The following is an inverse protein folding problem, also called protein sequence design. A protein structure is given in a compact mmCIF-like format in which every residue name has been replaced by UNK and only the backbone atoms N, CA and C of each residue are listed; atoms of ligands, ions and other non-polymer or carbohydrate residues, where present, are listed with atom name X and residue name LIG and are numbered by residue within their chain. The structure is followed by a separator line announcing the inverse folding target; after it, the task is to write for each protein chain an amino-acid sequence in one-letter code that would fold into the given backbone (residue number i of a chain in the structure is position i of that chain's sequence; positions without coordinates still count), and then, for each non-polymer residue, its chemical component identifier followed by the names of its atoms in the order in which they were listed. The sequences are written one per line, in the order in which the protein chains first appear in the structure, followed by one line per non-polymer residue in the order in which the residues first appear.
data_IF_423143562355
#
_entry.id   IF_423143562355
#
_cell.length_a   1.000
_cell.length_b   1.000
_cell.length_c   1.000
_cell.angle_alpha   90.00
_cell.angle_beta   90.00
_cell.angle_gamma   90.00
#
_symmetry.space_group_name_H-M   'P 1'
#
loop_
_entity.id
_entity.type
_entity.pdbx_description
1 polymer ?
#
# COMPACT_ATOMS: atom_id res chain seq x y z
N UNK A 1 -0.36 17.50 28.73
CA UNK A 1 1.03 17.57 27.70
C UNK A 1 0.69 15.94 27.03
N UNK A 2 -0.33 16.28 25.72
CA UNK A 2 -0.78 15.01 25.25
C UNK A 2 0.84 14.63 24.14
N UNK A 3 1.51 13.57 24.85
CA UNK A 3 2.62 13.29 23.28
C UNK A 3 1.83 12.54 22.46
N UNK A 4 2.37 13.59 21.37
CA UNK A 4 2.03 12.92 19.79
C UNK A 4 2.64 11.57 19.44
N UNK A 5 2.42 10.64 19.92
CA UNK A 5 3.26 9.37 19.67
C UNK A 5 3.14 9.27 18.04
N UNK A 6 4.13 10.17 17.22
CA UNK A 6 4.28 9.95 15.97
C UNK A 6 4.73 8.50 15.28
N UNK A 7 4.30 7.80 14.59
CA UNK A 7 4.78 6.24 14.21
C UNK A 7 6.02 6.59 13.67
N UNK A 8 6.89 6.07 14.81
CA UNK A 8 8.25 5.76 14.96
C UNK A 8 8.79 4.76 13.92
N UNK A 9 9.99 5.54 13.05
CA UNK A 9 10.25 4.85 11.59
C UNK A 9 10.44 3.18 12.48
N UNK A 10 11.02 2.57 13.08
CA UNK A 10 11.31 1.38 13.49
C UNK A 10 10.43 0.69 13.85
N UNK A 11 9.02 1.17 14.51
CA UNK A 11 7.40 0.43 14.44
C UNK A 11 6.75 0.46 12.81
N UNK A 12 7.36 1.03 12.21
CA UNK A 12 6.38 1.49 10.66
C UNK A 12 7.11 0.02 10.12
N UNK A 13 8.79 0.35 9.79
CA UNK A 13 9.16 -0.91 8.92
C UNK A 13 9.29 -2.19 10.26
N UNK A 14 8.83 -2.48 11.05
CA UNK A 14 8.50 -3.58 11.68
C UNK A 14 6.98 -3.82 11.33
N UNK A 15 6.28 -3.27 10.84
CA UNK A 15 4.63 -3.37 10.64
C UNK A 15 5.08 -3.68 9.55
N UNK A 16 5.24 -3.15 8.51
CA UNK A 16 5.45 -3.30 6.97
C UNK A 16 6.12 -4.68 6.58
N UNK A 17 7.43 -4.89 7.63
CA UNK A 17 7.95 -6.27 6.98
C UNK A 17 6.84 -7.32 7.68
N UNK A 18 6.31 -6.81 8.57
CA UNK A 18 5.23 -8.16 8.80
C UNK A 18 4.33 -8.60 8.02
N UNK A 19 3.59 -6.87 7.94
CA UNK A 19 2.64 -7.38 6.63
C UNK A 19 3.39 -7.67 5.36
N UNK A 20 3.83 -7.54 5.10
CA UNK A 20 4.81 -8.33 3.21
C UNK A 20 4.97 -9.58 3.85
N UNK A 21 5.27 -9.79 5.09
CA UNK A 21 5.39 -11.66 4.90
C UNK A 21 4.06 -12.14 4.99
N UNK A 22 3.68 -12.19 5.87
CA UNK A 22 1.86 -12.33 5.91
C UNK A 22 1.76 -12.09 4.30
N UNK A 23 1.67 -11.70 3.71
CA UNK A 23 0.76 -11.41 2.18
C UNK A 23 1.96 -11.73 1.31
N UNK A 24 3.26 -12.35 1.16
CA UNK A 24 4.45 -13.06 0.79
C UNK A 24 3.59 -14.33 0.99
N UNK A 25 3.45 -14.97 2.33
CA UNK A 25 2.77 -16.41 2.76
C UNK A 25 1.81 -16.59 2.34
N UNK A 26 0.60 -15.27 1.96
CA UNK A 26 -0.43 -15.54 1.29
C UNK A 26 -0.45 -15.93 -0.42
N UNK A 27 0.75 -15.31 -0.86
CA UNK A 27 0.76 -15.61 -2.35
C UNK A 27 1.38 -16.80 -2.44
N UNK A 28 2.25 -17.15 -1.88
CA UNK A 28 3.14 -18.53 -2.07
C UNK A 28 1.85 -19.86 -1.45
N UNK A 29 0.83 -19.66 -0.86
CA UNK A 29 -0.35 -20.72 -0.73
C UNK A 29 -1.17 -20.66 -1.75
N UNK A 30 -1.50 -19.05 -2.21
CA UNK A 30 -1.86 -19.36 -3.54
C UNK A 30 -1.68 -19.80 -4.91
N UNK A 31 -0.07 -19.55 -4.93
CA UNK A 31 1.08 -20.61 -5.75
C UNK A 31 0.71 -21.75 -5.61
N UNK A 32 0.68 -22.76 -4.73
CA UNK A 32 0.19 -24.26 -4.73
C UNK A 32 -0.93 -24.62 -5.18
N UNK A 33 -1.94 -23.47 -5.79
CA UNK A 33 -3.05 -24.29 -6.35
C UNK A 33 -2.60 -23.68 -8.01
N UNK A 34 -3.01 -24.62 -9.19
CA UNK A 34 -1.88 -24.87 -10.25
C UNK A 34 -3.55 -23.18 -11.08
N UNK A 35 -4.29 -23.15 -10.77
CA UNK A 35 -4.84 -21.83 -11.09
C UNK A 35 -4.50 -20.60 -11.04
N UNK A 36 -3.26 -20.33 -9.88
CA UNK A 36 -2.74 -19.22 -9.89
C UNK A 36 -1.27 -18.89 -10.12
N UNK A 37 -0.92 -20.80 -10.50
CA UNK A 37 0.83 -20.88 -10.51
C UNK A 37 1.71 -20.33 -11.59
N UNK A 38 0.48 -19.71 -12.75
CA UNK A 38 1.56 -19.20 -14.17
C UNK A 38 1.53 -17.54 -14.08
N UNK A 39 1.37 -17.26 -12.82
CA UNK A 39 0.64 -15.64 -12.85
C UNK A 39 2.10 -15.56 -11.29
N UNK A 40 3.03 -16.06 -10.80
CA UNK A 40 3.77 -15.94 -9.91
C UNK A 40 4.70 -14.28 -10.46
N UNK A 41 4.87 -14.55 -11.03
CA UNK A 41 5.60 -13.02 -11.38
C UNK A 41 4.98 -11.98 -11.29
N UNK A 42 3.63 -11.80 -11.59
CA UNK A 42 3.03 -10.63 -11.44
C UNK A 42 2.81 -10.52 -10.17
N UNK A 43 2.41 -11.22 -9.47
CA UNK A 43 2.34 -11.12 -7.70
C UNK A 43 3.17 -10.86 -6.73
N UNK A 44 4.63 -11.61 -6.90
CA UNK A 44 5.95 -10.87 -6.94
C UNK A 44 6.30 -9.48 -6.74
N UNK A 45 6.18 -9.05 -8.46
CA UNK A 45 5.98 -7.70 -8.52
C UNK A 45 5.29 -6.68 -7.96
N UNK A 46 3.84 -6.91 -7.61
CA UNK A 46 3.17 -6.11 -7.16
C UNK A 46 3.64 -6.07 -5.37
N UNK A 47 3.83 -7.19 -5.13
CA UNK A 47 4.34 -7.36 -3.58
C UNK A 47 5.22 -6.36 -3.46
N UNK A 48 6.46 -6.24 -4.25
CA UNK A 48 7.90 -5.18 -4.41
C UNK A 48 7.07 -3.80 -4.50
N UNK A 49 6.14 -3.52 -5.34
CA UNK A 49 5.67 -2.17 -6.15
C UNK A 49 4.85 -1.71 -4.69
N UNK A 50 3.64 -2.28 -4.02
CA UNK A 50 3.27 -1.71 -3.01
C UNK A 50 4.13 -1.68 -1.53
N UNK A 51 5.32 -2.25 -1.29
CA UNK A 51 6.21 -2.05 -0.26
C UNK A 51 6.68 -1.11 -0.81
N UNK A 52 7.59 -0.86 -1.94
CA UNK A 52 7.67 0.78 -2.00
C UNK A 52 7.24 1.77 -1.84
N UNK A 53 6.21 1.37 -2.31
CA UNK A 53 4.79 2.44 -2.17
C UNK A 53 4.58 2.82 -0.94
N UNK A 54 4.13 2.18 -0.30
CA UNK A 54 4.29 2.30 1.44
C UNK A 54 5.64 3.01 2.02
N UNK A 55 6.71 2.50 1.70
CA UNK A 55 7.68 2.82 2.17
C UNK A 55 7.92 4.65 2.02
N UNK A 56 7.47 4.91 0.40
CA UNK A 56 7.26 6.68 -0.24
C UNK A 56 6.06 7.25 0.53
N UNK A 57 5.19 6.65 0.80
CA UNK A 57 4.03 7.21 1.65
C UNK A 57 4.34 7.61 2.81
N UNK A 58 4.70 7.03 3.54
CA UNK A 58 5.76 7.23 5.07
C UNK A 58 6.11 8.48 5.05
N UNK A 59 7.73 7.86 4.45
CA UNK A 59 8.55 9.39 4.63
C UNK A 59 7.93 10.33 3.82
N UNK A 60 7.31 10.76 2.67
CA UNK A 60 6.59 11.36 2.13
C UNK A 60 5.74 12.07 3.25
N UNK A 61 4.75 11.40 3.57
CA UNK A 61 3.51 11.66 4.78
C UNK A 61 4.07 12.42 5.70
N UNK A 62 5.58 12.04 6.80
CA UNK A 62 5.79 12.86 7.52
C UNK A 62 6.48 13.65 7.25
N UNK A 63 7.28 14.20 6.39
CA UNK A 63 7.79 15.30 5.79
C UNK A 63 6.82 16.26 5.45
N UNK A 64 5.56 15.90 4.98
CA UNK A 64 4.42 16.68 4.28
C UNK A 64 3.28 17.29 5.75
N UNK A 65 3.61 16.38 6.64
CA UNK A 65 2.49 16.66 7.69
C UNK A 65 3.31 17.84 9.06
N UNK A 66 4.77 17.65 8.44
CA UNK A 66 5.42 18.80 9.24
C UNK A 66 5.50 19.89 8.94
N UNK A 67 4.98 19.98 7.21
CA UNK A 67 4.88 21.48 6.15
C UNK A 67 3.53 22.35 6.94
N UNK A 68 4.31 23.90 6.77
CA UNK A 68 2.84 24.79 7.26
C UNK A 68 2.63 24.90 6.16
N UNK A 69 2.09 24.29 4.85
CA UNK A 69 0.83 24.02 4.50
C UNK A 69 -0.37 23.15 4.85
N UNK A 70 -1.09 23.53 5.33
CA UNK A 70 -2.07 22.63 6.17
C UNK A 70 -2.92 21.90 5.03
N UNK A 71 -3.18 22.11 4.10
CA UNK A 71 -3.37 20.98 3.10
C UNK A 71 -2.42 20.21 2.06
N UNK A 72 -1.09 20.39 2.59
CA UNK A 72 -0.30 19.72 1.67
C UNK A 72 -0.28 17.77 1.63
N UNK A 73 -0.37 17.80 2.94
CA UNK A 73 -1.02 16.45 3.44
C UNK A 73 -1.95 15.40 2.53
N UNK A 74 -3.06 16.35 3.13
CA UNK A 74 -4.11 15.78 2.53
C UNK A 74 -4.36 15.87 0.72
N UNK A 75 -3.63 16.61 0.35
CA UNK A 75 -3.66 16.55 -1.49
C UNK A 75 -2.37 15.85 -1.46
N UNK A 76 -1.74 15.37 -0.93
CA UNK A 76 -0.68 14.29 -0.92
C UNK A 76 -1.23 13.03 -1.09
N UNK A 77 -1.67 12.96 0.16
CA UNK A 77 -2.79 11.36 0.26
C UNK A 77 -3.51 11.59 -0.64
N UNK A 78 -4.51 12.35 -0.68
CA UNK A 78 -5.65 12.24 -1.61
C UNK A 78 -4.94 11.31 -3.29
N UNK A 79 -4.07 12.51 -4.05
CA UNK A 79 -3.02 12.31 -5.13
C UNK A 79 -2.05 10.67 -5.02
N UNK A 80 -2.08 10.47 -3.72
CA UNK A 80 -1.44 9.03 -3.80
C UNK A 80 -2.29 7.88 -4.13
N UNK A 81 -3.44 8.29 -3.21
CA UNK A 81 -4.31 7.07 -3.46
C UNK A 81 -5.21 6.91 -4.57
N UNK A 82 -5.06 8.24 -5.53
CA UNK A 82 -6.13 8.13 -7.04
C UNK A 82 -4.98 7.72 -7.55
N UNK A 83 -3.76 7.91 -7.16
CA UNK A 83 -2.45 7.44 -8.62
C UNK A 83 -2.97 6.01 -8.49
N UNK A 84 -2.48 5.61 -6.87
CA UNK A 84 -2.41 3.94 -6.83
C UNK A 84 -3.61 3.32 -7.10
N UNK A 85 -4.65 4.26 -7.32
CA UNK A 85 -6.11 3.49 -8.02
C UNK A 85 -6.07 3.61 -9.40
N UNK A 86 -5.67 4.47 -10.30
CA UNK A 86 -5.55 3.98 -11.33
C UNK A 86 -4.65 3.21 -12.09
N UNK A 87 -3.08 2.87 -11.35
CA UNK A 87 -2.06 2.33 -11.70
C UNK A 87 -2.64 0.86 -11.22
N UNK A 88 -3.51 0.93 -10.38
CA UNK A 88 -3.94 -0.84 -9.99
C UNK A 88 -5.35 -1.28 -11.32
N UNK A 89 -5.61 -0.32 -11.79
CA UNK A 89 -6.29 -0.46 -12.73
C UNK A 89 -5.65 -0.53 -14.23
N UNK A 90 -4.35 0.22 -14.49
CA UNK A 90 -3.58 0.12 -15.08
C UNK A 90 -2.66 -1.56 -15.69
N UNK A 91 -2.35 -2.02 -14.48
CA UNK A 91 -2.02 -3.24 -14.00
C UNK A 91 -2.83 -4.51 -14.64
N UNK A 92 -4.24 -4.70 -14.28
CA UNK A 92 -5.12 -5.14 -14.70
C UNK A 92 -5.41 -5.15 -16.02
N UNK A 93 -5.53 -4.12 -16.91
CA UNK A 93 -5.91 -4.38 -18.02
C UNK A 93 -4.87 -4.49 -18.56
N UNK A 94 -3.40 -3.96 -18.63
CA UNK A 94 -2.02 -4.49 -19.12
C UNK A 94 -1.92 -6.02 -19.19
N UNK A 95 -2.03 -6.45 -17.90
CA UNK A 95 -2.33 -7.62 -17.66
C UNK A 95 -3.07 -8.76 -18.67
N UNK A 96 -4.27 -8.38 -18.69
CA UNK A 96 -5.57 -9.35 -19.13
C UNK A 96 -5.43 -9.16 -20.90
N UNK A 97 -4.58 -7.77 -21.68
CA UNK A 97 -3.77 -8.11 -22.87
C UNK A 97 -2.89 -8.49 -23.46
N UNK A 98 -2.05 -8.80 -22.71
CA UNK A 98 -1.00 -9.49 -22.58
C UNK A 98 -0.56 -10.95 -21.95
N UNK A 99 -1.18 -11.23 -20.84
CA UNK A 99 -0.74 -12.80 -19.99
C UNK A 99 -2.03 -13.55 -20.91
N UNK A 100 -3.34 -13.20 -21.24
CA UNK A 100 -4.43 -13.64 -21.77
C UNK A 100 -4.69 -14.86 -20.65
N UNK A 101 -5.27 -14.35 -19.77
CA UNK A 101 -4.93 -15.78 -18.68
C UNK A 101 -6.64 -16.14 -19.06
N UNK A 102 -6.18 -17.10 -18.89
CA UNK A 102 -7.72 -18.51 -19.13
C UNK A 102 -8.65 -18.49 -18.46
N UNK A 103 -8.51 -17.88 -17.29
CA UNK A 103 -9.28 -17.24 -15.98
C UNK A 103 -9.27 -16.59 -15.11
N UNK A 104 -10.08 -15.83 -14.82
CA UNK A 104 -9.84 -14.88 -14.05
C UNK A 104 -9.76 -15.10 -12.63
N UNK A 105 -9.10 -15.98 -12.29
CA UNK A 105 -9.12 -16.03 -10.48
C UNK A 105 -7.64 -15.42 -10.40
N UNK A 106 -6.96 -14.92 -11.41
CA UNK A 106 -5.42 -14.32 -10.99
C UNK A 106 -6.23 -12.87 -9.98
N UNK A 107 -7.42 -12.36 -10.48
CA UNK A 107 -7.62 -11.07 -9.28
C UNK A 107 -7.58 -11.29 -7.80
N UNK A 108 -7.61 -12.95 -7.77
CA UNK A 108 -7.71 -12.96 -6.17
C UNK A 108 -6.62 -12.46 -5.29
N UNK A 109 -5.43 -13.03 -5.66
CA UNK A 109 -4.49 -12.62 -4.97
C UNK A 109 -3.36 -11.29 -5.58
N UNK A 110 -3.76 -10.41 -6.63
CA UNK A 110 -4.13 -9.38 -6.78
C UNK A 110 -4.88 -8.35 -5.43
N UNK A 111 -5.93 -9.03 -5.95
CA UNK A 111 -6.39 -8.30 -4.53
C UNK A 111 -6.01 -8.21 -3.35
N UNK A 112 -5.91 -9.15 -2.75
CA UNK A 112 -5.36 -9.50 -1.76
C UNK A 112 -4.13 -8.79 -1.30
N UNK A 113 -3.13 -8.37 -2.07
CA UNK A 113 -1.89 -7.60 -2.33
C UNK A 113 -2.30 -5.91 -1.69
N UNK A 114 -3.24 -5.62 -2.64
CA UNK A 114 -4.08 -4.37 -2.80
C UNK A 114 -4.43 -4.26 -1.73
N UNK A 115 -5.29 -4.97 -1.10
CA UNK A 115 -5.96 -4.42 0.39
C UNK A 115 -5.37 -4.20 1.46
N UNK A 116 -4.56 -5.04 1.26
CA UNK A 116 -3.18 -5.53 2.60
C UNK A 116 -3.01 -4.65 2.66
N UNK A 117 -2.18 -4.47 1.69
CA UNK A 117 -1.09 -2.86 1.88
C UNK A 117 -2.05 -1.52 1.76
N UNK A 118 -3.18 -1.25 0.98
CA UNK A 118 -4.21 -0.41 1.13
C UNK A 118 -4.80 0.23 2.52
N UNK A 119 -5.18 -1.16 3.15
CA UNK A 119 -5.70 -1.06 4.39
C UNK A 119 -4.55 -0.60 5.18
N UNK A 120 -2.98 -1.26 5.54
CA UNK A 120 -1.89 -0.38 6.21
C UNK A 120 -1.47 0.93 6.12
N UNK A 121 -1.48 1.23 4.56
CA UNK A 121 -1.22 2.80 4.41
C UNK A 121 -2.16 3.46 5.09
N UNK A 122 -3.42 3.41 5.05
CA UNK A 122 -4.57 4.54 5.06
C UNK A 122 -4.10 4.16 7.11
N UNK A 123 -4.19 3.59 7.54
CA UNK A 123 -3.90 2.98 9.04
C UNK A 123 -2.65 3.78 9.72
N UNK A 124 -1.52 3.81 8.71
CA UNK A 124 -0.09 4.55 9.01
C UNK A 124 -0.56 6.29 8.54
N UNK A 125 -0.97 6.13 7.34
CA UNK A 125 -1.28 7.64 6.90
C UNK A 125 -2.53 8.51 8.16
N UNK A 126 -3.22 7.81 8.64
CA UNK A 126 -4.37 8.20 9.60
C UNK A 126 -3.32 8.74 11.18
N UNK A 127 -2.50 7.99 11.41
CA UNK A 127 -1.81 8.16 12.60
C UNK A 127 -0.85 9.11 12.22
N UNK A 128 -0.39 9.65 11.31
CA UNK A 128 0.78 10.61 10.59
C UNK A 128 -0.36 12.00 10.44
N UNK A 129 -1.43 11.58 9.97
CA UNK A 129 -2.33 12.89 10.45
C UNK A 129 -2.56 13.85 11.33
N UNK A 130 -2.37 12.48 12.70
CA UNK A 130 -2.94 13.39 14.15
C UNK A 130 -1.35 14.36 14.65
N UNK A 131 -0.60 14.39 14.18
CA UNK A 131 0.63 14.95 14.49
C UNK A 131 0.59 16.60 14.53
N UNK A 132 -0.57 17.04 13.80
CA UNK A 132 -0.82 18.54 13.68
C UNK A 132 -2.05 18.75 15.08
N UNK A 133 -1.98 19.08 16.04
CA UNK A 133 -2.97 19.71 17.13
C UNK A 133 -3.82 20.36 16.53
N UNK A 134 -5.44 19.79 16.95
CA UNK A 134 -5.98 21.17 16.68
C UNK A 134 -6.01 22.60 16.54
N UNK A 135 -6.17 22.95 15.30
CA UNK A 135 -6.27 24.29 15.05
C UNK A 135 -7.59 24.71 16.25
N UNK A 136 -7.23 25.49 17.23
CA UNK A 136 -7.88 26.36 18.28
C UNK A 136 -8.99 26.76 17.20
N UNK A 137 -9.89 26.31 18.16
CA UNK A 137 -11.36 26.62 17.51
C UNK A 137 -11.79 28.41 17.80
#
# INVERSE_FOLDING_TARGET
MMRTDTMSSKVFFRQLGILTLLTAVAVVLFNRFPIFADHQTLYWALLGFYFLSAAALFFMGKKLAASENRNAFTQFVMGATFFKMLLSMSVLVVYLKFAAPESKYFILPFLTVYLAFTVFETYFLMKIAKIKPDGKA
#
